data_IF_921795043192
#
_entry.id   IF_921795043192
#
_cell.length_a   1.000
_cell.length_b   1.000
_cell.length_c   1.000
_cell.angle_alpha   90.00
_cell.angle_beta   90.00
_cell.angle_gamma   90.00
#
_symmetry.space_group_name_H-M   'P 1'
#
loop_
_entity.id
_entity.type
_entity.pdbx_description
1 polymer ?
#
# COMPACT_ATOMS: atom_id res chain seq x y z
N UNK A 1 8.75 15.03 -12.75
CA UNK A 1 9.79 14.12 -11.94
C UNK A 1 11.04 14.80 -11.11
N UNK A 2 11.09 14.64 -9.49
CA UNK A 2 12.20 15.27 -9.06
C UNK A 2 13.38 13.76 -8.60
N UNK A 3 13.55 13.14 -9.86
CA UNK A 3 14.95 12.15 -9.30
C UNK A 3 16.08 12.19 -9.98
N UNK A 4 16.24 13.20 -11.28
CA UNK A 4 17.32 13.38 -11.47
C UNK A 4 17.92 12.35 -12.52
N UNK A 5 19.02 12.15 -12.56
CA UNK A 5 19.76 10.89 -13.46
C UNK A 5 19.15 9.55 -12.64
N UNK A 6 18.46 9.53 -11.88
CA UNK A 6 17.48 7.98 -11.56
C UNK A 6 16.53 7.94 -12.57
N UNK A 7 15.98 8.99 -12.70
CA UNK A 7 14.52 8.63 -13.71
C UNK A 7 14.96 8.56 -15.14
N UNK A 8 15.52 7.04 -15.66
CA UNK A 8 16.26 7.02 -16.61
C UNK A 8 15.38 6.09 -17.59
N UNK A 9 15.62 5.80 -18.81
CA UNK A 9 14.64 5.14 -19.84
C UNK A 9 14.26 3.57 -19.30
N UNK A 10 15.40 2.75 -18.66
CA UNK A 10 15.20 2.06 -18.24
C UNK A 10 14.40 1.96 -16.45
N UNK A 11 14.63 2.79 -16.04
CA UNK A 11 13.76 2.67 -14.61
C UNK A 11 12.41 2.88 -15.46
N UNK A 12 11.84 3.72 -16.36
CA UNK A 12 10.50 4.00 -16.79
C UNK A 12 9.93 2.46 -16.89
N UNK A 13 11.06 1.88 -18.12
CA UNK A 13 10.06 0.66 -19.07
C UNK A 13 10.33 -0.21 -17.49
N UNK A 14 11.36 -0.18 -16.95
CA UNK A 14 10.82 -1.59 -15.30
C UNK A 14 9.57 -1.32 -14.79
N UNK A 15 9.42 -0.04 -14.59
CA UNK A 15 7.73 1.07 -14.00
C UNK A 15 6.88 0.27 -14.58
N UNK A 16 6.94 0.74 -15.66
CA UNK A 16 5.54 0.33 -16.33
C UNK A 16 5.42 -0.89 -17.13
N UNK A 17 6.41 -1.41 -16.65
CA UNK A 17 6.48 -3.48 -16.69
C UNK A 17 5.04 -4.29 -16.28
N UNK A 18 4.95 -3.39 -15.23
CA UNK A 18 4.34 -3.87 -13.96
C UNK A 18 4.95 -5.22 -13.25
N UNK A 19 6.54 -4.92 -13.29
CA UNK A 19 7.05 -5.88 -12.21
C UNK A 19 6.52 -6.46 -11.33
N UNK A 20 7.01 -7.97 -10.30
CA UNK A 20 6.77 -8.45 -9.18
C UNK A 20 6.73 -7.01 -7.99
N UNK A 21 7.59 -6.17 -8.18
CA UNK A 21 7.23 -5.16 -6.68
C UNK A 21 6.26 -4.26 -6.85
N UNK A 22 6.54 -3.60 -8.29
CA UNK A 22 5.04 -2.41 -8.76
C UNK A 22 3.76 -3.32 -8.51
N UNK A 23 3.68 -4.27 -9.03
CA UNK A 23 2.37 -5.23 -8.68
C UNK A 23 2.28 -5.12 -7.19
N UNK A 24 3.30 -5.47 -6.71
CA UNK A 24 2.69 -5.82 -5.32
C UNK A 24 2.63 -4.73 -4.37
N UNK A 25 2.50 -3.83 -4.76
CA UNK A 25 2.76 -2.28 -3.84
C UNK A 25 1.16 -2.14 -4.56
N UNK A 26 1.15 -1.68 -5.41
CA UNK A 26 -0.46 -2.29 -5.86
C UNK A 26 -1.71 -2.83 -5.27
N UNK A 27 -1.01 -4.05 -4.94
CA UNK A 27 -1.91 -5.09 -4.06
C UNK A 27 -1.82 -4.72 -2.79
N UNK A 28 -0.62 -4.37 -1.95
CA UNK A 28 -0.64 -3.68 -0.34
C UNK A 28 -1.62 -2.91 -0.56
N UNK A 29 -1.62 -1.35 -1.29
CA UNK A 29 -1.97 -0.29 -1.80
C UNK A 29 -3.94 -0.96 -1.82
N UNK A 30 -4.15 -1.39 -2.97
CA UNK A 30 -5.76 -1.89 -2.82
C UNK A 30 -6.06 -2.53 -2.34
N UNK A 31 -5.40 -3.55 -1.09
CA UNK A 31 -6.79 -4.26 -0.07
C UNK A 31 -6.30 -4.02 0.88
N UNK A 32 -5.20 -2.92 1.50
CA UNK A 32 -5.81 -2.31 2.28
C UNK A 32 -6.42 -1.21 2.85
N UNK A 33 -6.27 -0.52 1.98
CA UNK A 33 -8.05 0.39 1.24
C UNK A 33 -9.08 0.09 1.43
N UNK A 34 -9.30 -0.96 0.40
CA UNK A 34 -10.26 -2.13 0.57
C UNK A 34 -10.93 -2.39 2.08
N UNK A 35 -10.12 -2.96 3.00
CA UNK A 35 -10.19 -3.54 4.27
C UNK A 35 -10.33 -2.12 5.60
N UNK A 36 -9.98 -1.29 5.16
CA UNK A 36 -10.05 -0.04 6.01
C UNK A 36 -11.11 0.31 5.55
N UNK A 37 -11.62 0.42 4.29
CA UNK A 37 -13.37 1.48 3.74
C UNK A 37 -13.88 0.29 4.20
N UNK A 38 -14.10 -1.11 4.37
CA UNK A 38 -15.25 -1.91 4.71
C UNK A 38 -15.42 -1.98 6.02
N UNK A 39 -14.87 -1.86 6.75
CA UNK A 39 -14.55 -1.58 8.45
C UNK A 39 -15.43 -0.20 8.96
N UNK A 40 -15.03 0.91 8.10
CA UNK A 40 -15.69 1.86 8.36
C UNK A 40 -16.76 2.55 7.41
N UNK A 41 -16.97 1.58 6.59
CA UNK A 41 -18.00 1.81 5.59
C UNK A 41 -17.94 2.68 4.43
N UNK A 42 -18.03 2.03 3.18
CA UNK A 42 -18.26 2.85 1.92
C UNK A 42 -19.20 3.63 1.75
N UNK A 43 -18.59 4.47 0.33
CA UNK A 43 -19.83 5.37 0.31
C UNK A 43 -20.93 4.61 -0.79
N UNK A 44 -22.30 4.30 -0.48
CA UNK A 44 -23.25 3.91 -1.49
C UNK A 44 -23.06 3.51 -3.10
N UNK A 45 -22.11 4.90 -3.46
CA UNK A 45 -21.79 5.08 -4.72
C UNK A 45 -20.43 4.46 -5.12
N UNK A 46 -19.90 3.81 -4.57
CA UNK A 46 -18.56 3.14 -4.43
C UNK A 46 -18.89 2.05 -5.46
N UNK A 47 -18.08 2.00 -6.11
CA UNK A 47 -18.00 -0.02 -6.88
C UNK A 47 -17.55 -0.92 -5.96
N UNK A 48 -17.98 -2.19 -6.13
CA UNK A 48 -17.46 -3.51 -5.11
C UNK A 48 -16.01 -3.27 -4.62
N UNK A 49 -15.93 -3.44 -3.19
CA UNK A 49 -13.88 -3.84 -2.70
C UNK A 49 -13.96 -5.04 -2.80
N UNK A 50 -12.66 -5.71 -3.21
CA UNK A 50 -11.80 -6.70 -2.91
C UNK A 50 -12.61 -7.51 -1.93
N UNK A 51 -13.06 -6.94 -1.33
CA UNK A 51 -13.93 -7.58 -0.23
C UNK A 51 -14.83 -8.48 -0.66
N UNK A 52 -15.64 -7.70 -0.75
CA UNK A 52 -17.69 -7.72 -1.24
C UNK A 52 -16.92 -8.94 -2.51
N UNK A 53 -16.60 -8.24 -3.58
CA UNK A 53 -16.01 -9.34 -4.66
C UNK A 53 -15.55 -10.97 -4.21
N UNK A 54 -14.23 -10.60 -3.50
CA UNK A 54 -14.33 -11.87 -2.81
C UNK A 54 -15.68 -12.94 -2.44
N UNK A 55 -16.18 -12.18 -1.28
CA UNK A 55 -16.91 -12.45 -0.90
C UNK A 55 -18.46 -13.29 -1.55
N UNK A 56 -18.70 -12.50 -2.81
CA UNK A 56 -19.85 -12.38 -3.79
C UNK A 56 -19.36 -14.04 -4.78
N UNK A 57 -17.79 -14.37 -4.82
CA UNK A 57 -17.21 -14.93 -5.57
C UNK A 57 -17.45 -16.42 -4.98
N UNK A 58 -17.24 -16.62 -4.05
CA UNK A 58 -16.80 -17.72 -2.73
C UNK A 58 -17.88 -17.84 -1.79
N UNK A 59 -18.93 -17.28 -1.77
CA UNK A 59 -20.30 -17.25 -0.86
C UNK A 59 -19.60 -17.54 0.83
N UNK A 60 -19.01 -16.80 1.32
CA UNK A 60 -18.19 -16.67 2.31
C UNK A 60 -18.46 -15.47 3.25
N UNK A 61 -18.14 -16.09 4.69
CA UNK A 61 -18.55 -14.79 5.56
C UNK A 61 -17.27 -13.39 5.49
N UNK A 62 -17.38 -12.86 6.03
CA UNK A 62 -16.91 -10.88 6.22
C UNK A 62 -15.34 -11.36 6.58
N UNK A 63 -15.50 -12.23 7.55
CA UNK A 63 -13.89 -12.93 8.38
C UNK A 63 -13.16 -13.37 7.71
N UNK A 64 -13.63 -14.30 7.19
CA UNK A 64 -12.86 -15.22 5.84
C UNK A 64 -12.32 -14.77 4.85
N UNK A 65 -12.87 -13.44 4.14
CA UNK A 65 -12.97 -12.83 3.27
C UNK A 65 -11.23 -11.88 3.81
N UNK A 66 -11.66 -11.24 5.09
CA UNK A 66 -11.12 -10.37 5.83
C UNK A 66 -9.38 -11.33 5.59
N UNK A 67 -9.40 -12.27 6.35
CA UNK A 67 -8.34 -13.16 6.77
C UNK A 67 -7.69 -13.42 5.06
N UNK A 68 -8.14 -13.71 4.63
CA UNK A 68 -7.83 -13.47 3.25
C UNK A 68 -7.33 -12.75 2.52
N UNK A 69 -7.83 -11.24 2.21
CA UNK A 69 -7.26 -10.21 1.59
C UNK A 69 -5.92 -10.11 2.93
N UNK A 70 -5.54 -10.24 4.12
CA UNK A 70 -5.17 -9.70 4.97
C UNK A 70 -3.26 -10.78 4.53
N UNK A 71 -3.61 -12.06 4.18
CA UNK A 71 -2.53 -12.74 3.28
C UNK A 71 -1.95 -12.37 2.21
N UNK A 72 -3.17 -11.75 1.42
CA UNK A 72 -2.49 -11.44 0.48
C UNK A 72 -1.30 -9.89 0.36
N UNK A 73 -2.34 -9.21 1.98
CA UNK A 73 -1.48 -8.21 1.65
C UNK A 73 -0.10 -8.57 2.09
N UNK A 74 0.11 -9.79 3.16
CA UNK A 74 1.47 -10.08 3.94
C UNK A 74 2.43 -10.95 2.34
N UNK A 75 1.82 -11.68 1.33
CA UNK A 75 2.51 -12.11 0.59
C UNK A 75 2.92 -10.96 -0.48
N UNK A 76 2.22 -9.64 -0.69
CA UNK A 76 2.57 -8.78 -1.67
C UNK A 76 3.45 -8.09 -0.43
N UNK A 77 3.81 -8.16 0.55
CA UNK A 77 4.83 -7.41 1.37
C UNK A 77 6.02 -7.84 0.90
N UNK A 78 6.35 -9.07 1.11
CA UNK A 78 7.24 -10.34 0.78
C UNK A 78 7.95 -10.34 -0.74
N UNK A 79 7.23 -10.34 -1.46
CA UNK A 79 7.42 -9.60 -2.80
C UNK A 79 8.39 -8.53 -2.77
N UNK A 80 7.64 -7.66 -2.42
CA UNK A 80 7.92 -6.12 -2.29
C UNK A 80 9.57 -6.38 -1.41
N UNK A 81 9.91 -7.18 -0.48
CA UNK A 81 10.63 -7.21 0.22
C UNK A 81 11.97 -7.65 -0.85
N UNK A 82 11.45 -8.60 -1.49
CA UNK A 82 12.76 -9.46 -1.97
C UNK A 82 13.11 -8.97 -3.03
N UNK A 83 12.25 -7.97 -4.30
CA UNK A 83 12.85 -7.48 -5.02
C UNK A 83 13.47 -6.46 -4.91
N UNK A 84 13.85 -6.23 -3.77
CA UNK A 84 15.10 -5.15 -3.29
C UNK A 84 16.85 -5.80 -3.36
N UNK A 85 16.56 -7.31 -3.35
CA UNK A 85 17.41 -8.14 -3.14
C UNK A 85 18.12 -8.46 -4.90
N UNK A 86 17.27 -8.90 -5.28
CA UNK A 86 16.71 -9.12 -6.23
C UNK A 86 16.97 -8.45 -8.06
N UNK A 87 17.14 -7.19 -7.28
CA UNK A 87 17.10 -5.50 -8.00
C UNK A 87 18.13 -4.61 -8.04
N UNK A 88 19.51 -5.29 -7.75
CA UNK A 88 20.37 -4.42 -7.51
C UNK A 88 20.85 -3.53 -7.87
N UNK A 89 20.51 -3.37 -9.67
CA UNK A 89 21.01 -2.10 -10.65
C UNK A 89 19.93 -1.30 -10.50
N UNK A 90 18.91 -1.63 -10.23
CA UNK A 90 17.46 -0.67 -9.90
C UNK A 90 17.49 -0.58 -8.52
N UNK A 91 18.42 -0.49 -8.12
CA UNK A 91 18.12 -0.44 -6.27
C UNK A 91 17.42 0.94 -5.63
N UNK A 92 17.57 2.43 -6.18
CA UNK A 92 17.19 3.20 -6.01
C UNK A 92 16.04 3.23 -5.90
N UNK A 93 15.56 3.05 -7.22
CA UNK A 93 13.81 3.43 -7.62
C UNK A 93 12.86 1.64 -6.94
N UNK A 94 13.54 0.35 -6.85
CA UNK A 94 13.03 -0.10 -5.82
C UNK A 94 12.90 0.23 -5.02
N UNK A 95 13.52 0.47 -3.86
CA UNK A 95 13.31 1.84 -2.89
C UNK A 95 12.48 2.34 -2.29
N UNK A 96 11.94 3.07 -3.50
CA UNK A 96 10.95 4.14 -3.55
C UNK A 96 9.83 3.14 -3.68
N UNK A 97 9.46 2.50 -4.49
CA UNK A 97 8.28 1.32 -4.41
C UNK A 97 8.02 0.78 -3.19
N UNK A 98 9.56 0.38 -2.49
CA UNK A 98 8.87 -0.01 -1.09
C UNK A 98 8.73 0.28 -0.17
N UNK A 99 9.02 2.23 -0.19
CA UNK A 99 8.91 3.23 0.76
C UNK A 99 7.63 3.56 0.69
N UNK A 100 6.96 3.63 -0.75
CA UNK A 100 5.37 3.18 -0.84
C UNK A 100 4.32 2.89 -0.56
N UNK A 101 5.02 1.61 -0.75
CA UNK A 101 3.62 0.43 0.03
C UNK A 101 4.51 0.74 1.34
N UNK A 102 5.21 1.16 2.46
CA UNK A 102 5.31 1.05 3.68
C UNK A 102 3.99 2.53 4.03
N UNK A 103 4.64 2.99 2.71
CA UNK A 103 3.18 4.09 3.28
C UNK A 103 2.43 4.15 3.37
N UNK A 104 1.70 2.78 2.64
CA UNK A 104 0.08 2.24 2.68
C UNK A 104 -0.39 1.95 4.51
N UNK A 105 0.98 1.15 5.43
CA UNK A 105 0.87 1.28 6.66
C UNK A 105 0.92 1.75 7.66
N UNK A 106 1.31 3.37 7.01
CA UNK A 106 1.05 4.84 7.88
C UNK A 106 -0.50 5.00 7.74
N UNK A 107 -1.20 4.83 6.34
CA UNK A 107 -2.15 5.36 5.84
C UNK A 107 -3.23 4.53 6.27
N UNK A 108 -2.94 2.89 5.98
CA UNK A 108 -4.58 1.89 6.44
C UNK A 108 -4.06 1.24 7.86
N UNK A 109 -3.10 0.95 8.41
CA UNK A 109 -2.72 -0.19 9.45
C UNK A 109 -4.10 -0.33 10.10
N UNK A 110 -4.26 -1.00 11.03
CA UNK A 110 -5.73 -1.41 11.66
C UNK A 110 -6.72 -1.09 10.94
N UNK A 111 -6.95 -1.63 9.83
CA UNK A 111 -7.94 -1.12 8.66
C UNK A 111 -8.60 0.06 8.94
N UNK A 112 -7.94 1.28 9.30
CA UNK A 112 -8.39 2.94 9.46
C UNK A 112 -8.17 3.62 8.54
N UNK A 113 -8.94 4.15 7.78
CA UNK A 113 -8.66 4.80 6.80
C UNK A 113 -7.99 6.49 7.51
N UNK A 114 -6.64 6.55 7.94
CA UNK A 114 -5.93 7.54 8.04
C UNK A 114 -5.79 8.95 6.94
N UNK A 115 -6.34 8.64 5.83
CA UNK A 115 -6.03 9.35 4.43
C UNK A 115 -6.99 10.21 4.29
N UNK A 116 -8.47 9.57 4.17
CA UNK A 116 -9.44 10.71 4.46
C UNK A 116 -9.58 10.84 5.86
N UNK A 117 -9.83 10.34 6.90
CA UNK A 117 -9.97 10.88 8.05
C UNK A 117 -8.66 10.91 8.72
N UNK A 118 -7.89 12.39 8.30
CA UNK A 118 -6.90 12.94 9.18
C UNK A 118 -6.24 13.07 10.64
N UNK A 119 -7.53 12.88 11.05
CA UNK A 119 -7.73 13.36 12.54
C UNK A 119 -6.76 12.63 13.33
N UNK A 120 -6.66 10.78 13.27
CA UNK A 120 -5.62 10.10 13.54
C UNK A 120 -4.19 10.30 13.09
N UNK A 121 -3.97 11.20 12.71
CA UNK A 121 -2.76 11.62 11.75
C UNK A 121 -1.79 12.91 12.56
N UNK A 122 -2.64 13.57 13.12
CA UNK A 122 -2.23 14.81 13.49
C UNK A 122 -0.18 14.99 14.75
N UNK A 123 -1.02 14.19 15.55
CA UNK A 123 0.74 14.07 16.07
C UNK A 123 1.40 13.55 15.31
N UNK A 124 1.42 12.34 14.17
CA UNK A 124 2.61 12.31 13.50
C UNK A 124 3.17 13.36 12.75
N UNK A 125 1.86 13.86 12.23
CA UNK A 125 2.51 15.54 11.41
C UNK A 125 3.55 16.51 12.70
N UNK A 126 2.62 16.76 13.68
CA UNK A 126 3.16 17.23 14.32
C UNK A 126 4.96 17.04 14.54
N UNK A 127 5.12 16.16 15.33
CA UNK A 127 6.43 15.28 15.37
C UNK A 127 7.25 15.52 14.48
N UNK A 128 6.93 15.56 13.14
CA UNK A 128 7.62 14.95 11.63
C UNK A 128 7.80 16.49 11.26
N UNK A 129 6.74 17.63 11.69
CA UNK A 129 7.06 18.97 10.71
C UNK A 129 6.96 20.11 11.50
N UNK A 130 6.60 19.70 13.29
CA UNK A 130 6.44 20.90 13.60
C UNK A 130 6.97 20.73 15.03
N UNK A 131 7.25 19.92 16.04
CA UNK A 131 7.87 19.70 16.93
C UNK A 131 9.20 19.05 16.75
N UNK A 132 10.25 20.01 16.90
CA UNK A 132 11.96 19.37 16.86
C UNK A 132 11.68 17.99 17.73
N UNK A 133 13.01 17.24 17.66
CA UNK A 133 13.41 16.26 18.54
C UNK A 133 14.43 17.02 19.93
N UNK A 134 14.02 17.30 21.04
CA UNK A 134 15.07 17.90 22.07
C UNK A 134 16.06 17.45 21.64
N UNK A 135 17.40 17.84 22.19
CA UNK A 135 18.05 17.70 21.92
C UNK A 135 19.08 17.62 23.48
#
# INVERSE_FOLDING_TARGET
MGMGDEASKEAFEWAIGCTDAVRACGEVARFMDDLASFKHGKNKLDVASSIESYINQHHCTDEVAMDVLDNLVEDAWKTTNQARFDRGALLPLVNRVANLTKSMTLLFRNKVDRYTFSHGNKDRIRQQFIDPIPL
#
